data_IF_466526782953
#
_entry.id   IF_466526782953
#
_cell.length_a   1.000
_cell.length_b   1.000
_cell.length_c   1.000
_cell.angle_alpha   90.00
_cell.angle_beta   90.00
_cell.angle_gamma   90.00
#
_symmetry.space_group_name_H-M   'P 1'
#
loop_
_entity.id
_entity.type
_entity.pdbx_description
1 polymer ?
#
# COMPACT_ATOMS: atom_id res chain seq x y z
N UNK A 1 -7.72 -13.24 -27.76
CA UNK A 1 -6.95 -13.76 -26.71
C UNK A 1 -6.09 -13.35 -26.53
N UNK A 2 -5.50 -12.49 -25.04
CA UNK A 2 -4.08 -12.28 -24.90
C UNK A 2 -3.71 -13.52 -24.08
N UNK A 3 -2.09 -14.00 -24.05
CA UNK A 3 -1.78 -14.92 -23.79
C UNK A 3 -0.91 -14.34 -22.90
N UNK A 4 -1.48 -15.29 -21.56
CA UNK A 4 -0.88 -15.20 -20.11
C UNK A 4 0.50 -15.53 -20.17
N UNK A 5 1.35 -14.42 -19.67
CA UNK A 5 2.60 -14.11 -19.44
C UNK A 5 3.66 -14.92 -18.39
N UNK A 6 2.53 -15.78 -17.52
CA UNK A 6 3.19 -16.52 -16.44
C UNK A 6 3.71 -17.98 -16.43
N UNK A 7 3.16 -18.24 -17.73
CA UNK A 7 4.06 -19.59 -18.34
C UNK A 7 5.60 -19.65 -18.71
N UNK A 8 5.77 -18.81 -19.54
CA UNK A 8 7.04 -18.66 -20.36
C UNK A 8 8.30 -19.00 -19.66
N UNK A 9 8.39 -18.39 -18.26
CA UNK A 9 9.69 -18.77 -17.56
C UNK A 9 9.53 -19.80 -16.98
N UNK A 10 8.23 -20.90 -16.26
CA UNK A 10 8.12 -21.96 -15.82
C UNK A 10 8.45 -22.92 -17.08
N UNK A 11 8.15 -22.63 -18.10
CA UNK A 11 8.56 -23.47 -19.09
C UNK A 11 10.04 -23.77 -19.98
N UNK A 12 10.45 -22.33 -19.77
CA UNK A 12 12.17 -22.42 -19.76
C UNK A 12 12.99 -22.98 -19.04
N UNK A 13 11.67 -22.97 -17.50
CA UNK A 13 13.08 -23.76 -16.32
C UNK A 13 12.91 -25.23 -16.57
N UNK A 14 11.91 -25.60 -16.78
CA UNK A 14 10.75 -27.08 -16.84
C UNK A 14 11.38 -28.20 -18.02
N UNK A 15 11.78 -27.17 -19.07
CA UNK A 15 11.61 -27.99 -20.53
C UNK A 15 13.28 -27.82 -20.99
N UNK A 16 13.78 -26.50 -20.87
CA UNK A 16 14.92 -26.53 -21.82
C UNK A 16 15.89 -26.48 -20.47
N UNK A 17 15.68 -26.40 -19.23
CA UNK A 17 16.52 -26.92 -18.09
C UNK A 17 17.21 -25.62 -17.64
N UNK A 18 17.53 -23.91 -18.22
CA UNK A 18 17.53 -23.34 -17.93
C UNK A 18 17.53 -22.75 -16.46
N UNK A 19 18.35 -22.68 -15.82
CA UNK A 19 19.06 -22.58 -14.54
C UNK A 19 18.71 -20.33 -15.09
N UNK A 20 17.56 -19.66 -14.86
CA UNK A 20 17.51 -18.26 -14.59
C UNK A 20 17.77 -18.02 -13.51
N UNK A 21 18.83 -17.37 -12.77
CA UNK A 21 19.52 -16.53 -11.94
C UNK A 21 18.07 -16.17 -11.14
N UNK A 22 18.29 -16.88 -9.82
CA UNK A 22 17.50 -16.48 -8.64
C UNK A 22 17.43 -14.88 -9.03
N UNK A 23 16.03 -14.55 -8.12
CA UNK A 23 15.57 -13.00 -8.18
C UNK A 23 16.62 -12.35 -7.19
N UNK A 24 17.80 -12.20 -7.14
CA UNK A 24 18.48 -11.25 -6.71
C UNK A 24 18.54 -10.45 -7.21
N UNK A 25 17.64 -9.24 -7.29
CA UNK A 25 17.16 -7.96 -7.27
C UNK A 25 18.63 -7.73 -8.01
N UNK A 26 18.61 -7.26 -9.53
CA UNK A 26 19.19 -6.58 -10.68
C UNK A 26 18.48 -5.66 -11.56
N UNK A 27 16.96 -5.23 -10.62
CA UNK A 27 16.59 -4.57 -11.35
C UNK A 27 16.38 -2.97 -10.54
N UNK A 28 17.72 -2.43 -10.00
CA UNK A 28 17.81 -1.30 -9.51
C UNK A 28 16.78 -1.06 -8.54
N UNK A 29 15.45 -1.87 -8.23
CA UNK A 29 14.78 -2.00 -7.04
C UNK A 29 15.80 -2.29 -5.74
N UNK A 30 16.63 -1.25 -4.90
CA UNK A 30 17.08 -1.79 -3.72
C UNK A 30 15.75 -1.52 -3.08
N UNK A 31 15.56 -2.53 -2.09
CA UNK A 31 14.51 -2.80 -1.09
C UNK A 31 14.81 -1.69 0.04
N UNK A 32 15.87 -0.88 0.04
CA UNK A 32 16.37 0.41 0.56
C UNK A 32 15.18 0.99 0.56
N UNK A 33 15.07 2.06 1.92
CA UNK A 33 14.17 3.07 2.15
C UNK A 33 15.04 4.39 1.72
N UNK A 34 14.74 5.27 1.31
CA UNK A 34 15.28 6.31 0.91
C UNK A 34 14.66 7.66 1.46
N UNK A 35 15.68 8.32 2.11
CA UNK A 35 15.09 10.34 1.97
C UNK A 35 14.77 10.58 1.10
N UNK A 36 13.92 11.21 1.29
CA UNK A 36 13.67 12.42 0.11
C UNK A 36 14.46 14.05 0.09
N UNK A 37 14.59 14.15 1.38
CA UNK A 37 15.54 15.28 1.35
C UNK A 37 17.27 15.35 1.26
N UNK A 38 17.78 14.02 1.63
CA UNK A 38 19.56 13.86 1.49
C UNK A 38 19.76 12.56 0.29
N UNK A 39 18.77 12.17 -0.04
CA UNK A 39 19.02 10.75 -0.84
C UNK A 39 19.63 9.62 -0.67
N UNK A 40 20.03 9.38 0.64
CA UNK A 40 20.16 8.83 1.57
C UNK A 40 19.29 7.53 1.25
N UNK A 41 19.65 6.25 1.40
CA UNK A 41 19.94 4.82 1.23
C UNK A 41 19.12 4.13 2.39
N UNK A 42 18.65 3.58 3.25
CA UNK A 42 18.88 2.95 4.50
C UNK A 42 18.03 1.51 4.24
N UNK A 43 18.67 0.45 4.70
CA UNK A 43 18.63 -0.90 4.68
C UNK A 43 17.01 -1.43 5.56
N UNK A 44 16.68 -0.77 6.86
CA UNK A 44 15.45 -0.72 7.33
C UNK A 44 14.92 0.70 7.97
N UNK A 45 13.21 0.12 7.88
CA UNK A 45 12.79 1.43 8.58
C UNK A 45 12.94 2.01 9.37
N UNK A 46 13.66 1.44 10.80
CA UNK A 46 14.13 1.64 11.69
C UNK A 46 15.20 2.96 11.35
N UNK A 47 16.30 2.43 11.15
CA UNK A 47 17.42 3.40 10.49
C UNK A 47 17.17 4.82 9.67
N UNK A 48 15.94 4.50 8.62
CA UNK A 48 15.60 5.83 8.35
C UNK A 48 14.62 6.57 9.33
N UNK A 49 13.61 6.33 10.29
CA UNK A 49 13.30 7.11 11.23
C UNK A 49 14.47 7.68 12.04
N UNK A 50 15.12 6.81 12.48
CA UNK A 50 16.85 7.60 13.21
C UNK A 50 17.26 8.27 12.24
N UNK A 51 17.63 8.63 11.28
CA UNK A 51 18.01 9.53 10.33
C UNK A 51 17.46 10.85 10.06
N UNK A 52 15.75 10.51 10.08
CA UNK A 52 14.87 11.38 10.17
C UNK A 52 14.83 12.67 11.29
N UNK A 53 15.21 11.75 12.50
CA UNK A 53 14.90 12.11 13.69
C UNK A 53 16.37 13.10 13.60
N UNK A 54 17.52 12.25 13.58
CA UNK A 54 18.98 13.34 13.51
C UNK A 54 19.13 14.61 12.91
N UNK A 55 19.16 14.28 11.36
CA UNK A 55 19.30 14.76 10.42
C UNK A 55 18.04 15.90 10.11
N UNK A 56 17.16 15.28 10.07
CA UNK A 56 15.78 16.32 9.92
C UNK A 56 15.08 17.40 10.69
N UNK A 57 15.29 16.05 12.17
CA UNK A 57 14.54 16.69 13.37
C UNK A 57 13.16 17.01 12.79
N UNK A 58 12.71 15.62 12.55
CA UNK A 58 11.33 14.90 12.20
C UNK A 58 11.27 13.64 13.09
N UNK A 59 10.37 13.94 14.09
CA UNK A 59 9.90 13.05 15.08
C UNK A 59 8.31 11.99 14.55
N UNK A 60 9.01 11.00 14.59
CA UNK A 60 7.55 10.02 13.81
C UNK A 60 7.04 9.49 15.38
N UNK A 61 6.03 9.84 15.91
CA UNK A 61 5.32 9.21 17.05
C UNK A 61 4.63 8.23 16.46
N UNK A 62 4.50 6.98 17.32
CA UNK A 62 3.39 6.25 17.48
C UNK A 62 2.38 6.37 18.08
N UNK A 63 1.32 6.28 17.92
CA UNK A 63 0.36 6.04 19.24
C UNK A 63 -0.92 5.03 19.30
N UNK A 64 -1.11 4.47 20.07
CA UNK A 64 -2.10 3.49 19.93
C UNK A 64 -3.37 3.89 20.74
N UNK A 65 -4.50 3.18 20.19
CA UNK A 65 -5.49 3.80 20.97
C UNK A 65 -6.63 2.77 20.88
N UNK A 66 -7.29 2.49 22.15
CA UNK A 66 -8.22 1.22 22.21
C UNK A 66 -9.13 1.50 22.09
N UNK A 67 -10.44 1.05 21.63
CA UNK A 67 -12.02 1.77 21.33
C UNK A 67 -12.87 0.64 21.86
N UNK A 68 -13.96 0.59 22.77
CA UNK A 68 -14.97 0.01 23.02
C UNK A 68 -16.04 -0.76 22.16
N UNK A 69 -16.11 0.29 20.63
CA UNK A 69 -16.77 -0.55 19.55
C UNK A 69 -16.45 0.17 18.07
N UNK A 70 -16.64 -0.19 16.82
CA UNK A 70 -16.47 0.18 16.11
C UNK A 70 -16.99 0.99 16.05
N UNK A 71 -18.05 1.81 16.34
CA UNK A 71 -18.43 3.16 15.84
C UNK A 71 -17.76 4.26 17.26
N UNK A 72 -17.43 3.98 18.10
CA UNK A 72 -16.39 5.09 18.51
C UNK A 72 -14.75 5.19 17.93
N UNK A 73 -14.62 3.92 17.44
CA UNK A 73 -13.14 4.17 16.22
C UNK A 73 -13.79 5.03 15.41
N UNK A 74 -14.99 5.18 14.62
CA UNK A 74 -15.59 5.83 13.44
C UNK A 74 -15.73 6.94 13.31
N UNK A 75 -16.34 7.67 14.45
CA UNK A 75 -15.95 8.53 15.25
C UNK A 75 -14.75 9.70 15.26
N UNK A 76 -13.78 8.72 16.27
CA UNK A 76 -12.21 9.16 16.36
C UNK A 76 -11.76 9.67 15.30
N UNK A 77 -11.71 8.36 14.40
CA UNK A 77 -11.38 8.22 12.94
C UNK A 77 -11.90 9.71 12.07
N UNK A 78 -12.91 9.58 12.04
CA UNK A 78 -13.90 11.41 11.57
C UNK A 78 -13.39 12.61 11.92
N UNK A 79 -13.16 12.80 13.22
CA UNK A 79 -12.65 13.46 13.93
C UNK A 79 -11.37 14.28 13.58
N UNK A 80 -10.33 13.31 13.50
CA UNK A 80 -9.26 13.02 12.90
C UNK A 80 -8.83 13.43 11.56
N UNK A 81 -10.23 13.00 10.97
CA UNK A 81 -9.91 13.45 9.09
C UNK A 81 -10.20 14.39 9.28
N UNK A 82 -11.51 15.04 10.14
CA UNK A 82 -11.80 16.77 10.21
C UNK A 82 -10.60 17.74 10.39
N UNK A 83 -9.88 17.42 11.36
CA UNK A 83 -9.02 18.35 12.23
C UNK A 83 -7.97 18.66 11.60
N UNK A 84 -7.21 17.53 10.38
CA UNK A 84 -5.82 17.56 10.08
C UNK A 84 -6.21 17.38 8.65
N UNK A 85 -7.42 17.49 8.12
CA UNK A 85 -7.63 17.89 6.62
C UNK A 85 -7.43 16.40 5.76
N UNK A 86 -7.72 15.04 6.68
CA UNK A 86 -7.00 14.12 6.11
C UNK A 86 -8.02 12.96 5.93
N UNK A 87 -7.84 12.06 4.88
CA UNK A 87 -8.55 10.89 4.32
C UNK A 87 -7.83 10.00 4.20
N UNK A 88 -8.54 8.51 5.34
CA UNK A 88 -8.08 7.44 5.40
C UNK A 88 -8.61 6.77 4.67
N UNK A 89 -8.02 5.91 3.63
CA UNK A 89 -9.26 4.90 2.97
C UNK A 89 -8.21 3.06 3.40
N UNK A 90 -9.36 2.46 3.46
CA UNK A 90 -9.17 1.63 3.44
C UNK A 90 -7.82 0.72 2.36
N UNK A 91 -6.74 -0.44 2.85
CA UNK A 91 -6.44 -1.15 1.60
C UNK A 91 -6.28 -2.13 1.86
N UNK A 92 -6.82 -2.90 0.74
CA UNK A 92 -7.61 -4.31 0.70
C UNK A 92 -9.23 -4.73 1.49
N UNK A 93 -9.46 -5.58 1.66
CA UNK A 93 -10.34 -6.29 2.63
C UNK A 93 -10.10 -6.59 3.81
N UNK A 94 -10.66 -6.71 4.91
CA UNK A 94 -10.39 -7.09 6.04
C UNK A 94 -10.24 -8.58 6.19
N UNK A 95 -9.12 -9.22 7.10
CA UNK A 95 -9.01 -10.41 7.17
C UNK A 95 -9.31 -10.57 8.43
N UNK A 96 -9.12 -12.29 8.65
CA UNK A 96 -9.55 -12.92 9.80
C UNK A 96 -7.73 -13.23 10.77
N UNK A 97 -7.66 -12.86 12.18
CA UNK A 97 -6.56 -12.99 12.77
C UNK A 97 -6.82 -14.22 13.93
N UNK A 98 -5.81 -14.66 14.94
CA UNK A 98 -6.86 -15.08 15.59
C UNK A 98 -6.63 -14.32 17.00
N UNK A 99 -6.45 -13.11 16.69
CA UNK A 99 -7.26 -12.01 17.61
C UNK A 99 -8.28 -11.45 16.96
N UNK A 100 -8.64 -11.58 15.99
CA UNK A 100 -10.20 -11.20 15.12
C UNK A 100 -10.21 -10.76 13.92
N UNK A 101 -11.28 -9.77 13.32
CA UNK A 101 -11.36 -9.33 12.11
C UNK A 101 -10.06 -8.14 12.13
N UNK A 102 -9.54 -8.02 11.48
CA UNK A 102 -8.41 -6.94 11.36
C UNK A 102 -8.57 -6.25 9.87
N UNK A 103 -8.26 -4.91 10.06
CA UNK A 103 -8.70 -4.21 9.16
C UNK A 103 -7.82 -3.15 8.96
N UNK A 104 -6.66 -2.67 8.15
CA UNK A 104 -5.67 -1.28 7.80
C UNK A 104 -6.16 -0.18 6.85
N UNK A 105 -6.33 0.79 7.51
CA UNK A 105 -6.56 2.35 6.69
C UNK A 105 -5.00 3.43 6.59
N UNK A 106 -5.04 3.36 5.57
CA UNK A 106 -3.99 4.59 4.87
C UNK A 106 -4.32 6.00 5.09
N UNK A 107 -3.69 6.72 5.70
CA UNK A 107 -3.79 8.16 5.46
C UNK A 107 -3.27 8.62 3.47
N UNK A 108 -4.23 9.24 3.04
CA UNK A 108 -3.82 9.84 1.80
C UNK A 108 -3.00 10.74 1.68
N UNK A 109 -2.26 11.69 2.66
CA UNK A 109 -1.54 12.94 3.02
C UNK A 109 -0.29 12.64 1.88
N UNK A 110 0.08 11.53 1.31
CA UNK A 110 1.63 11.79 0.48
C UNK A 110 1.55 11.50 -0.93
N UNK A 111 0.52 11.48 -1.64
CA UNK A 111 0.59 11.44 -2.71
C UNK A 111 0.09 12.62 -3.67
N UNK A 112 1.02 13.46 -4.29
CA UNK A 112 -0.04 14.47 -5.36
C UNK A 112 -1.34 13.74 -5.67
N UNK A 113 -2.10 14.34 -5.94
CA UNK A 113 -3.19 13.60 -6.66
C UNK A 113 -3.32 14.16 -8.07
N UNK A 114 -2.58 13.14 -8.61
CA UNK A 114 -2.65 12.68 -9.99
C UNK A 114 -4.23 11.99 -10.40
N UNK A 115 -4.83 13.37 -10.23
CA UNK A 115 -6.33 13.89 -10.80
C UNK A 115 -6.03 13.10 -12.07
N UNK A 116 -6.13 11.67 -12.64
CA UNK A 116 -6.35 11.44 -13.65
C UNK A 116 -7.76 11.40 -13.55
N UNK A 117 -8.34 12.61 -14.30
CA UNK A 117 -10.02 12.53 -14.92
C UNK A 117 -10.02 11.48 -15.73
N UNK A 118 -10.64 10.18 -14.95
CA UNK A 118 -10.89 9.19 -15.46
C UNK A 118 -12.18 9.58 -16.45
N UNK A 119 -12.45 9.87 -17.51
CA UNK A 119 -13.50 10.44 -18.06
C UNK A 119 -14.50 8.98 -17.93
N UNK A 120 -15.58 9.64 -17.08
CA UNK A 120 -16.55 8.26 -16.34
C UNK A 120 -16.88 8.66 -18.38
N UNK A 121 -17.27 7.83 -18.74
CA UNK A 121 -17.84 6.77 -19.93
C UNK A 121 -18.77 6.02 -19.31
N UNK A 122 -19.99 6.73 -18.36
CA UNK A 122 -20.86 5.81 -18.32
C UNK A 122 -22.01 5.42 -19.14
N UNK A 123 -22.00 4.58 -19.86
CA UNK A 123 -23.23 3.91 -20.57
C UNK A 123 -23.18 2.30 -20.04
N UNK A 124 -24.13 2.23 -18.59
CA UNK A 124 -24.51 1.43 -18.10
C UNK A 124 -26.00 0.55 -18.61
N UNK A 125 -25.20 -0.50 -19.56
CA UNK A 125 -26.46 -1.22 -19.95
C UNK A 125 -26.51 -2.35 -18.93
N UNK A 126 -27.17 -2.44 -17.97
CA UNK A 126 -28.15 -2.84 -17.21
C UNK A 126 -29.28 -3.99 -18.03
N UNK A 127 -28.77 -5.10 -18.42
CA UNK A 127 -30.22 -6.07 -18.97
C UNK A 127 -30.04 -7.07 -17.92
N UNK A 128 -31.47 -6.44 -17.10
CA UNK A 128 -31.97 -7.82 -16.04
C UNK A 128 -32.60 -9.06 -17.19
N UNK A 129 -32.25 -10.11 -16.42
CA UNK A 129 -33.04 -11.38 -17.27
C UNK A 129 -33.60 -11.80 -16.30
N UNK A 130 -34.94 -11.69 -16.03
CA UNK A 130 -36.24 -12.60 -14.94
C UNK A 130 -36.71 -13.72 -15.86
N UNK A 131 -36.67 -14.39 -15.14
CA UNK A 131 -37.73 -15.55 -15.75
C UNK A 131 -37.38 -16.56 -16.62
#
# INVERSE_FOLDING_TARGET
MAPKYGNKRAHERNIHGVKLPSRCKDDGRSTLVKCKECNEAYPTLNNYREHLLVQHHIEAHKTHHEFTSEKEFLAWKGSIEMDVGVNYTTHGGSWKSSEGKQQIFYCRRSGEKSSTKTQDTSEKKRTEKSQ
#
